data_IF_102482880788
#
_entry.id   IF_102482880788
#
_cell.length_a   1.000
_cell.length_b   1.000
_cell.length_c   1.000
_cell.angle_alpha   90.00
_cell.angle_beta   90.00
_cell.angle_gamma   90.00
#
_symmetry.space_group_name_H-M   'P 1'
#
loop_
_entity.id
_entity.type
_entity.pdbx_description
1 polymer ?
#
# COMPACT_ATOMS: atom_id res chain seq x y z
N UNK A 1 -19.97 -53.23 -23.03
CA UNK A 1 -19.94 -52.51 -21.24
C UNK A 1 -18.96 -51.45 -20.95
N UNK A 2 -17.32 -51.85 -21.31
CA UNK A 2 -16.55 -51.27 -21.02
C UNK A 2 -16.35 -49.80 -21.21
N UNK A 3 -16.32 -49.11 -22.17
CA UNK A 3 -15.93 -48.16 -23.07
C UNK A 3 -16.90 -46.69 -22.03
N UNK A 4 -17.98 -46.72 -21.17
CA UNK A 4 -18.50 -45.73 -20.41
C UNK A 4 -18.46 -45.40 -19.34
N UNK A 5 -17.75 -46.43 -18.64
CA UNK A 5 -17.68 -46.64 -17.51
C UNK A 5 -15.87 -45.38 -17.17
N UNK A 6 -15.20 -45.87 -18.38
CA UNK A 6 -13.66 -45.35 -18.04
C UNK A 6 -13.59 -43.29 -18.97
N UNK A 7 -14.69 -43.00 -19.56
CA UNK A 7 -14.58 -41.73 -20.10
C UNK A 7 -15.35 -40.80 -18.92
N UNK A 8 -15.96 -41.29 -17.75
CA UNK A 8 -16.94 -40.66 -16.63
C UNK A 8 -15.64 -40.44 -15.87
N UNK A 9 -15.00 -41.72 -15.18
CA UNK A 9 -14.12 -41.42 -14.24
C UNK A 9 -12.85 -40.37 -14.53
N UNK A 10 -12.58 -40.11 -16.05
CA UNK A 10 -11.29 -39.14 -16.32
C UNK A 10 -11.75 -38.29 -17.02
N UNK A 11 -13.12 -37.59 -16.52
CA UNK A 11 -13.74 -36.03 -16.94
C UNK A 11 -14.11 -35.89 -14.80
N UNK A 12 -13.99 -37.06 -14.30
CA UNK A 12 -13.97 -36.42 -12.86
C UNK A 12 -12.81 -35.96 -11.93
N UNK A 13 -11.46 -36.99 -12.86
CA UNK A 13 -10.35 -36.13 -12.37
C UNK A 13 -9.83 -35.19 -12.85
N UNK A 14 -10.19 -35.07 -14.23
CA UNK A 14 -9.88 -33.56 -14.77
C UNK A 14 -10.59 -32.26 -14.06
N UNK A 15 -11.84 -32.40 -13.61
CA UNK A 15 -12.43 -31.71 -13.19
C UNK A 15 -12.02 -31.05 -11.59
N UNK A 16 -11.58 -32.13 -10.50
CA UNK A 16 -10.89 -32.21 -9.44
C UNK A 16 -9.75 -31.72 -9.79
N UNK A 17 -8.52 -31.55 -10.49
CA UNK A 17 -7.83 -31.19 -10.97
C UNK A 17 -7.77 -30.00 -11.41
N UNK A 18 -8.94 -29.38 -11.78
CA UNK A 18 -9.23 -27.83 -12.75
C UNK A 18 -9.50 -26.88 -11.16
N UNK A 19 -10.45 -27.64 -9.84
CA UNK A 19 -10.86 -26.56 -8.97
C UNK A 19 -9.62 -26.96 -8.15
N UNK A 20 -8.80 -28.16 -7.99
CA UNK A 20 -7.44 -28.03 -6.86
C UNK A 20 -6.43 -26.64 -7.64
N UNK A 21 -6.43 -27.01 -8.83
CA UNK A 21 -5.52 -25.50 -9.36
C UNK A 21 -5.67 -23.86 -9.14
N UNK A 22 -7.68 -23.82 -9.11
CA UNK A 22 -7.89 -22.83 -8.50
C UNK A 22 -7.66 -22.15 -7.20
N UNK A 23 -7.53 -23.28 -6.27
CA UNK A 23 -7.78 -22.99 -5.16
C UNK A 23 -6.25 -22.25 -4.57
N UNK A 24 -5.34 -23.26 -5.07
CA UNK A 24 -3.96 -22.47 -4.55
C UNK A 24 -3.02 -21.75 -4.93
N UNK A 25 -3.64 -20.93 -6.18
CA UNK A 25 -2.82 -20.03 -6.90
C UNK A 25 -3.02 -18.70 -5.87
N UNK A 26 -2.36 -18.05 -5.00
CA UNK A 26 -2.41 -16.84 -4.33
C UNK A 26 -1.83 -15.59 -5.38
N UNK A 27 -2.17 -14.56 -5.75
CA UNK A 27 -1.28 -13.70 -6.60
C UNK A 27 -0.63 -12.79 -5.17
N UNK A 28 0.53 -12.43 -5.34
CA UNK A 28 0.91 -11.89 -4.51
C UNK A 28 0.83 -10.25 -5.02
N UNK A 29 0.39 -8.99 -4.76
CA UNK A 29 0.55 -7.56 -4.93
C UNK A 29 1.79 -7.19 -4.07
N UNK A 30 2.91 -6.50 -4.47
CA UNK A 30 3.58 -5.83 -4.20
C UNK A 30 3.50 -4.26 -3.83
N UNK A 31 3.76 -3.73 -2.39
CA UNK A 31 3.17 -2.78 -2.39
C UNK A 31 4.41 -1.79 -1.85
N UNK A 32 4.98 -0.60 -2.42
CA UNK A 32 5.76 0.13 -1.69
C UNK A 32 4.95 1.25 -1.04
N UNK A 33 5.67 1.75 0.43
CA UNK A 33 4.82 2.95 0.56
C UNK A 33 6.21 3.42 1.56
N UNK A 34 6.29 4.93 1.45
CA UNK A 34 7.40 5.61 1.46
C UNK A 34 7.04 6.68 2.63
N UNK A 35 7.38 7.13 3.84
CA UNK A 35 6.88 7.35 4.79
C UNK A 35 7.52 8.76 5.29
N UNK A 36 7.11 9.83 5.52
CA UNK A 36 7.81 11.23 6.16
C UNK A 36 7.97 11.03 7.24
N UNK A 37 7.27 9.82 8.22
CA UNK A 37 7.35 9.62 9.49
C UNK A 37 8.53 8.48 9.88
N UNK A 38 8.96 8.02 10.90
CA UNK A 38 9.96 7.11 11.34
C UNK A 38 9.37 6.24 11.80
N UNK A 39 8.13 6.14 12.05
CA UNK A 39 7.16 5.32 13.05
C UNK A 39 6.17 5.01 13.10
N UNK A 40 5.35 6.36 13.29
CA UNK A 40 4.00 5.98 13.25
C UNK A 40 2.75 5.36 11.64
N UNK A 41 3.19 6.08 10.79
CA UNK A 41 2.76 5.51 9.78
C UNK A 41 3.48 4.51 9.12
N UNK A 42 5.29 3.64 9.22
CA UNK A 42 5.22 2.61 9.01
C UNK A 42 4.75 1.44 9.44
N UNK A 43 4.84 1.71 10.94
CA UNK A 43 3.84 0.92 11.92
C UNK A 43 2.46 0.94 11.63
N UNK A 44 1.88 1.96 10.88
CA UNK A 44 0.62 1.61 10.45
C UNK A 44 0.21 0.72 9.26
N UNK A 45 0.80 1.42 8.16
CA UNK A 45 1.23 0.02 7.05
C UNK A 45 1.87 -1.29 7.46
N UNK A 46 2.77 -1.82 8.01
CA UNK A 46 3.04 -2.87 8.03
C UNK A 46 2.32 -3.94 8.85
N UNK A 47 0.84 -3.34 9.59
CA UNK A 47 0.25 -3.62 10.41
C UNK A 47 -0.99 -4.64 9.21
N UNK A 48 -0.91 -3.75 7.84
CA UNK A 48 -1.84 -4.57 6.58
C UNK A 48 -0.28 -5.75 5.72
N UNK A 49 0.47 -5.93 5.93
CA UNK A 49 1.85 -6.67 5.43
C UNK A 49 0.83 -8.72 6.02
N UNK A 50 1.01 -9.30 4.85
CA UNK A 50 0.74 -10.10 4.33
C UNK A 50 -1.22 -10.49 4.75
N UNK A 51 -1.75 -9.63 4.82
CA UNK A 51 -3.07 -9.41 4.69
C UNK A 51 -3.88 -10.19 3.42
N UNK A 52 -4.58 -10.91 3.33
CA UNK A 52 -5.37 -11.62 2.21
C UNK A 52 -7.05 -11.52 1.86
N UNK A 53 -7.14 -10.53 0.68
CA UNK A 53 -8.41 -10.80 0.50
C UNK A 53 -8.24 -11.52 -0.93
N UNK A 54 -9.91 -12.67 -0.83
CA UNK A 54 -9.94 -13.38 -1.74
C UNK A 54 -8.59 -14.37 -2.18
N UNK A 55 -8.01 -14.18 -3.51
CA UNK A 55 -7.22 -15.48 -3.52
C UNK A 55 -5.45 -14.21 -3.64
N UNK A 56 -6.01 -12.79 -3.32
CA UNK A 56 -4.80 -11.68 -3.75
C UNK A 56 -4.13 -11.47 -2.01
N UNK A 57 -2.89 -11.77 -1.57
CA UNK A 57 -1.99 -11.40 -0.70
C UNK A 57 -1.20 -10.23 -0.89
N UNK A 58 -1.40 -9.30 -0.03
CA UNK A 58 -0.43 -8.41 0.23
C UNK A 58 0.74 -8.27 0.67
N UNK A 59 1.90 -7.93 -0.13
CA UNK A 59 3.21 -7.75 0.18
C UNK A 59 3.45 -6.54 0.43
N UNK A 60 3.53 -5.92 1.63
CA UNK A 60 3.63 -4.37 2.20
C UNK A 60 5.06 -3.87 2.46
N UNK A 61 6.18 -3.13 1.74
CA UNK A 61 7.58 -2.50 2.05
C UNK A 61 7.26 -1.07 2.48
N UNK A 62 7.52 -0.75 3.87
CA UNK A 62 7.56 0.61 4.37
C UNK A 62 8.85 0.49 4.19
N UNK A 63 8.90 2.19 3.96
CA UNK A 63 10.47 2.78 4.42
C UNK A 63 9.94 4.12 5.23
N UNK A 64 10.47 4.38 6.25
CA UNK A 64 10.33 5.81 7.09
C UNK A 64 11.08 6.37 7.14
N UNK A 65 11.47 7.61 7.68
CA UNK A 65 13.06 8.11 8.07
C UNK A 65 12.08 9.75 8.26
N UNK A 66 12.55 10.84 9.29
CA UNK A 66 13.08 12.16 9.37
C UNK A 66 13.57 12.86 8.27
N UNK A 67 12.03 13.15 6.88
CA UNK A 67 12.36 13.27 5.83
C UNK A 67 11.31 14.22 5.44
N UNK A 68 11.50 15.30 4.71
CA UNK A 68 10.68 16.71 3.92
C UNK A 68 9.94 15.97 2.81
N UNK A 69 8.59 16.32 2.74
CA UNK A 69 7.37 15.75 1.29
C UNK A 69 8.25 15.49 -0.42
N UNK A 70 9.10 16.19 -0.21
CA UNK A 70 10.26 16.20 -1.40
C UNK A 70 11.35 15.29 -1.23
N UNK A 71 11.67 14.75 -0.41
CA UNK A 71 12.62 13.20 -0.17
C UNK A 71 11.73 12.44 -0.27
N UNK A 72 10.77 12.56 0.55
CA UNK A 72 10.13 10.97 0.74
C UNK A 72 9.77 11.21 -1.09
N UNK A 73 9.30 11.72 -1.74
CA UNK A 73 9.10 11.45 -3.27
C UNK A 73 10.13 10.85 -4.28
N UNK A 74 11.42 11.54 -3.98
CA UNK A 74 12.70 11.24 -4.46
C UNK A 74 13.02 9.71 -4.20
N UNK A 75 12.84 9.51 -2.95
CA UNK A 75 12.92 8.32 -1.80
C UNK A 75 12.55 6.99 -2.78
N UNK A 76 10.76 7.34 -2.93
CA UNK A 76 10.31 6.39 -3.52
C UNK A 76 10.47 6.23 -5.04
N UNK A 77 10.79 7.67 -5.44
CA UNK A 77 11.65 6.63 -7.35
C UNK A 77 12.53 5.69 -7.29
N UNK A 78 13.68 6.00 -6.30
CA UNK A 78 15.50 5.65 -6.44
C UNK A 78 14.99 4.08 -5.99
N UNK A 79 13.37 3.61 -4.76
CA UNK A 79 13.24 2.40 -4.48
C UNK A 79 13.04 1.67 -5.80
N UNK A 80 11.63 2.36 -6.58
CA UNK A 80 10.65 2.00 -7.19
C UNK A 80 12.32 1.53 -8.64
N UNK A 81 12.89 2.66 -9.15
CA UNK A 81 14.08 2.06 -10.02
C UNK A 81 14.72 0.87 -9.51
N UNK A 82 15.42 0.72 -8.51
CA UNK A 82 16.15 -0.39 -7.77
C UNK A 82 15.47 -1.53 -8.05
N UNK A 83 14.08 -1.26 -7.54
CA UNK A 83 13.16 -2.72 -7.50
C UNK A 83 12.81 -2.84 -9.19
N UNK A 84 12.84 -2.35 -10.17
CA UNK A 84 12.70 -2.64 -11.67
C UNK A 84 13.83 -2.97 -12.21
N UNK A 85 15.23 -2.60 -11.66
CA UNK A 85 16.57 -3.26 -12.17
C UNK A 85 17.23 -4.40 -11.53
N UNK A 86 16.42 -4.70 -10.16
CA UNK A 86 16.40 -6.01 -10.03
C UNK A 86 15.45 -6.96 -10.28
N UNK A 87 14.64 -6.65 -11.08
CA UNK A 87 13.75 -8.19 -11.92
C UNK A 87 12.57 -8.32 -10.67
N UNK A 88 12.24 -7.47 -9.66
CA UNK A 88 11.40 -7.33 -8.72
C UNK A 88 10.71 -6.23 -8.43
N UNK A 89 9.78 -6.02 -9.21
CA UNK A 89 9.27 -4.40 -9.89
C UNK A 89 7.40 -4.66 -8.62
N UNK A 90 7.51 -3.32 -7.87
CA UNK A 90 6.23 -2.96 -7.27
C UNK A 90 4.92 -2.99 -8.27
N UNK A 91 4.19 -3.84 -8.22
CA UNK A 91 2.48 -3.58 -8.52
C UNK A 91 2.40 -1.59 -8.62
N UNK A 92 2.33 -1.21 -7.14
CA UNK A 92 1.87 0.02 -6.75
C UNK A 92 3.26 0.90 -5.38
N UNK A 93 3.38 1.87 -5.92
CA UNK A 93 4.24 2.92 -4.86
C UNK A 93 3.37 3.79 -4.41
N UNK A 94 3.35 4.27 -2.98
CA UNK A 94 2.90 5.59 -2.26
C UNK A 94 3.66 6.17 -1.80
N UNK A 95 3.68 7.42 -1.92
CA UNK A 95 4.34 8.42 -1.28
C UNK A 95 3.29 9.43 -0.21
N UNK A 96 3.60 9.04 1.25
CA UNK A 96 2.87 9.58 2.26
C UNK A 96 3.45 10.57 3.39
N UNK A 97 3.15 11.98 3.63
CA UNK A 97 3.48 12.60 4.16
C UNK A 97 2.51 13.68 5.08
N UNK A 98 2.75 14.21 5.69
CA UNK A 98 1.89 15.62 6.23
C UNK A 98 1.89 16.56 5.60
N UNK A 99 0.99 17.32 5.40
CA UNK A 99 0.82 18.88 4.75
C UNK A 99 1.07 19.66 5.88
N UNK A 100 2.34 20.08 6.28
CA UNK A 100 2.71 20.86 7.39
C UNK A 100 2.70 22.24 6.44
N UNK A 101 3.32 23.48 7.70
CA UNK A 101 3.36 25.02 7.14
C UNK A 101 4.11 25.04 6.16
N UNK A 102 4.64 23.95 5.12
CA UNK A 102 5.56 23.96 3.89
C UNK A 102 4.96 24.64 2.62
N UNK A 103 5.70 25.23 2.15
CA UNK A 103 4.79 26.28 0.96
C UNK A 103 4.43 25.70 0.27
N UNK A 104 3.16 26.04 -0.30
CA UNK A 104 1.90 25.33 -1.36
C UNK A 104 2.97 24.74 -2.77
N UNK A 105 3.83 25.69 -2.67
CA UNK A 105 4.11 25.43 -4.15
C UNK A 105 5.34 24.47 -4.21
N UNK A 106 6.20 24.12 -3.25
CA UNK A 106 7.00 22.86 -2.97
C UNK A 106 6.23 21.40 -2.83
N UNK A 107 5.05 21.65 -2.04
CA UNK A 107 3.94 20.26 -1.84
C UNK A 107 3.48 20.07 -3.23
N UNK A 108 3.02 21.07 -4.30
CA UNK A 108 2.49 20.69 -5.58
C UNK A 108 3.96 20.18 -6.31
N UNK A 109 4.74 20.75 -6.34
CA UNK A 109 5.88 20.42 -6.99
C UNK A 109 6.19 18.72 -6.52
N UNK A 110 5.96 18.51 -5.47
CA UNK A 110 5.94 16.62 -4.82
C UNK A 110 4.99 16.11 -5.58
N UNK A 111 4.01 16.34 -5.50
CA UNK A 111 2.92 15.29 -6.28
C UNK A 111 3.22 15.72 -7.97
N UNK A 112 3.20 17.04 -8.30
CA UNK A 112 3.37 16.52 -9.42
C UNK A 112 4.83 15.48 -10.46
N UNK A 113 5.63 15.43 -9.51
CA UNK A 113 6.95 15.06 -9.60
C UNK A 113 6.34 13.29 -9.31
N UNK A 114 5.81 13.16 -8.44
CA UNK A 114 5.38 11.48 -7.93
C UNK A 114 4.65 10.89 -8.81
N UNK A 115 3.62 12.16 -9.74
CA UNK A 115 2.54 11.46 -10.73
C UNK A 115 2.96 11.21 -12.22
N UNK A 116 4.31 12.30 -12.44
CA UNK A 116 4.97 11.78 -13.10
C UNK A 116 5.81 10.32 -13.50
N UNK A 117 6.03 9.45 -12.17
CA UNK A 117 6.58 8.32 -12.33
C UNK A 117 5.68 7.42 -11.87
N UNK A 118 4.47 7.99 -11.75
CA UNK A 118 3.35 6.62 -11.53
C UNK A 118 3.29 6.14 -9.77
N UNK A 119 3.65 7.26 -9.40
CA UNK A 119 3.88 7.26 -7.73
C UNK A 119 2.01 7.67 -7.20
N UNK A 120 1.45 7.40 -6.37
CA UNK A 120 0.37 7.89 -5.52
C UNK A 120 0.80 8.56 -4.44
N UNK A 121 -0.06 9.53 -4.27
CA UNK A 121 0.30 10.04 -2.94
C UNK A 121 -0.95 10.17 -2.11
N UNK A 122 -0.35 10.48 -0.65
CA UNK A 122 -1.15 10.33 0.29
C UNK A 122 -0.86 10.99 1.26
N UNK A 123 -1.71 12.22 1.15
CA UNK A 123 -1.52 12.86 3.05
C UNK A 123 -2.37 13.64 3.57
N UNK A 124 -1.99 13.33 4.85
CA UNK A 124 -2.69 14.11 5.97
C UNK A 124 -2.64 15.84 6.34
N UNK A 125 -3.75 16.79 6.72
CA UNK A 125 -3.84 17.81 7.30
C UNK A 125 -3.97 17.79 8.85
N UNK A 126 -3.17 18.27 9.37
CA UNK A 126 -1.90 18.80 9.66
C UNK A 126 -1.07 17.30 10.10
N UNK A 127 -1.96 16.22 10.58
CA UNK A 127 -1.10 14.99 11.01
C UNK A 127 -1.42 13.40 10.28
N UNK A 128 -0.60 12.81 10.59
CA UNK A 128 -1.26 11.16 10.40
C UNK A 128 -2.16 10.80 11.17
N UNK A 129 -2.05 11.41 12.68
CA UNK A 129 -3.00 11.16 13.55
C UNK A 129 -4.73 11.16 12.79
N UNK A 130 -4.97 12.16 12.18
CA UNK A 130 -5.69 12.15 11.64
C UNK A 130 -6.73 10.59 10.97
N UNK A 131 -6.13 9.76 10.82
CA UNK A 131 -6.50 8.45 10.01
C UNK A 131 -6.80 7.58 11.06
N UNK A 132 -6.19 7.69 12.33
CA UNK A 132 -6.90 6.55 13.74
C UNK A 132 -7.84 7.41 13.93
N UNK A 133 -8.41 9.12 13.96
CA UNK A 133 -9.49 9.70 14.95
C UNK A 133 -10.56 8.91 13.31
N UNK A 134 -10.37 8.75 12.32
CA UNK A 134 -11.44 8.54 11.30
C UNK A 134 -12.16 7.18 11.51
N UNK A 135 -11.08 5.97 12.43
CA UNK A 135 -11.78 5.01 12.53
C UNK A 135 -12.75 4.87 13.85
N UNK A 136 -13.06 5.69 14.55
CA UNK A 136 -13.54 6.41 16.09
C UNK A 136 -14.27 7.59 15.92
N UNK A 137 -14.48 8.57 14.92
CA UNK A 137 -15.31 9.66 14.52
C UNK A 137 -14.98 9.99 13.50
N UNK A 138 -16.22 10.63 12.72
CA UNK A 138 -16.54 11.66 11.21
C UNK A 138 -16.11 13.03 11.96
N UNK A 139 -15.29 13.54 11.57
CA UNK A 139 -14.72 14.49 11.93
C UNK A 139 -15.29 15.55 10.69
N UNK A 140 -15.69 16.87 10.56
CA UNK A 140 -15.77 17.90 9.40
C UNK A 140 -14.96 19.32 9.86
N UNK A 141 -14.58 19.23 10.92
CA UNK A 141 -14.00 20.91 11.08
C UNK A 141 -12.53 20.12 11.37
N UNK A 142 -11.67 21.26 10.93
CA UNK A 142 -10.13 21.81 11.01
C UNK A 142 -9.72 21.18 12.30
N UNK A 143 -8.87 20.48 12.75
CA UNK A 143 -8.06 20.00 13.73
C UNK A 143 -6.83 20.37 13.57
N UNK A 144 -6.19 20.96 14.77
CA UNK A 144 -4.45 21.17 15.25
C UNK A 144 -3.67 20.46 15.25
N UNK A 145 -2.83 20.04 15.33
CA UNK A 145 -1.83 19.05 15.52
C UNK A 145 -1.68 18.72 17.17
N UNK A 146 -2.11 19.53 17.81
CA UNK A 146 -1.84 19.06 19.70
C UNK A 146 -3.28 18.78 20.11
N UNK A 147 -4.60 19.11 19.01
CA UNK A 147 -5.99 18.54 19.43
C UNK A 147 -5.97 16.76 18.71
N UNK A 148 -5.08 16.50 17.43
CA UNK A 148 -5.11 15.36 17.20
C UNK A 148 -4.00 14.73 17.90
N UNK A 149 -3.31 14.82 18.97
CA UNK A 149 -2.26 14.15 20.08
C UNK A 149 -3.67 13.48 20.92
N UNK A 150 -3.69 14.91 21.79
CA UNK A 150 -5.05 14.35 22.51
C UNK A 150 -6.43 13.74 22.54
N UNK A 151 -6.97 13.92 21.35
CA UNK A 151 -7.98 12.64 20.83
C UNK A 151 -7.45 11.23 20.81
N UNK A 152 -6.23 11.17 20.17
CA UNK A 152 -6.01 9.77 20.55
C UNK A 152 -4.71 8.90 21.81
N UNK A 153 -5.07 9.98 23.10
CA UNK A 153 -5.25 9.69 24.13
C UNK A 153 -6.38 9.05 24.53
#
# INVERSE_FOLDING_TARGET
MGKKKKLSSMNLERYSYKEAIHDDIKVRCRILIVCEGEKTEPNYFKSFDQMQYGSVVYSIECEGGKINTMQVVDKAIELQDKAMASGTPYDTVWAVFDKDDFPASSFNTAITKAGQHGIGCAWSNEAFELWYIFYFANRVTAMSREEYKQACE
#
